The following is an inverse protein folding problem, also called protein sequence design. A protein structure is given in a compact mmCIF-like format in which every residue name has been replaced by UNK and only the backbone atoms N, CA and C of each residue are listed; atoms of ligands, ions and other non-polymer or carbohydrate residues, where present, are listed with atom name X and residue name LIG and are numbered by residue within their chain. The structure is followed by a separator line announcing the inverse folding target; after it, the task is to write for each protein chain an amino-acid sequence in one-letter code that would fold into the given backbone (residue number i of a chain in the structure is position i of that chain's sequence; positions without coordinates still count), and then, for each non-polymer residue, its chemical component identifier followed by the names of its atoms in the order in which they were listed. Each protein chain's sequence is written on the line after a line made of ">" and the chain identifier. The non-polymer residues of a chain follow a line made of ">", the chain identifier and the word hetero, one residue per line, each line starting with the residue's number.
data_IF_865190267225
#
_entry.id   IF_865190267225
#
_cell.length_a   1.000
_cell.length_b   1.000
_cell.length_c   1.000
_cell.angle_alpha   90.00
_cell.angle_beta   90.00
_cell.angle_gamma   90.00
#
_symmetry.space_group_name_H-M   'P 1'
#
loop_
_entity.id
_entity.type
_entity.pdbx_description
1 polymer ?
#
# COMPACT_ATOMS: atom_id res chain seq x y z
N UNK A 1 56.83 5.04 -19.97
CA UNK A 1 55.92 5.54 -21.63
C UNK A 1 54.90 5.91 -20.30
N UNK A 2 54.35 6.89 -20.30
CA UNK A 2 53.02 7.49 -19.85
C UNK A 2 51.95 6.53 -19.92
N UNK A 3 50.76 6.69 -19.42
CA UNK A 3 50.01 7.09 -17.96
C UNK A 3 48.82 6.78 -17.75
N UNK A 4 48.01 6.85 -16.61
CA UNK A 4 47.00 7.06 -15.91
C UNK A 4 45.59 6.25 -16.52
N UNK A 5 44.66 5.47 -15.64
CA UNK A 5 43.67 6.39 -14.82
C UNK A 5 43.45 5.47 -14.00
N UNK A 6 42.96 5.84 -12.64
CA UNK A 6 42.29 5.53 -11.76
C UNK A 6 40.76 5.41 -11.70
N UNK A 7 40.10 4.97 -11.58
CA UNK A 7 38.03 5.40 -11.53
C UNK A 7 37.88 5.01 -10.61
N UNK A 8 37.67 6.18 -9.38
CA UNK A 8 36.88 5.37 -8.00
C UNK A 8 35.73 5.11 -7.97
N UNK A 9 34.96 4.21 -8.27
CA UNK A 9 33.54 4.06 -8.07
C UNK A 9 33.44 3.74 -7.21
N UNK A 10 32.67 4.82 -6.58
CA UNK A 10 32.10 5.31 -5.08
C UNK A 10 31.58 4.45 -4.49
N UNK A 11 31.89 3.96 -3.23
CA UNK A 11 31.25 2.84 -2.70
C UNK A 11 29.99 4.10 -1.79
N UNK A 12 29.64 4.61 -2.23
CA UNK A 12 27.77 5.08 -1.66
C UNK A 12 26.75 3.72 -1.48
N UNK A 13 27.29 3.12 -1.10
CA UNK A 13 26.39 1.89 -0.66
C UNK A 13 25.41 3.25 0.70
N UNK A 14 24.44 3.46 -0.01
CA UNK A 14 23.50 4.43 0.14
C UNK A 14 22.51 3.62 0.31
N UNK A 15 22.30 2.72 2.30
CA UNK A 15 21.26 1.74 2.30
C UNK A 15 19.97 2.15 1.74
N UNK A 16 19.46 1.32 0.89
CA UNK A 16 18.35 1.99 0.62
C UNK A 16 17.03 2.29 1.46
N UNK A 17 16.96 3.71 1.32
CA UNK A 17 16.15 4.49 2.43
C UNK A 17 14.35 3.60 2.54
N UNK A 18 14.76 3.21 3.55
CA UNK A 18 13.22 1.90 3.75
C UNK A 18 12.36 2.67 2.87
N UNK A 19 12.09 1.86 1.76
CA UNK A 19 11.47 1.68 0.63
C UNK A 19 10.18 2.53 1.01
N UNK A 20 9.70 3.98 0.87
CA UNK A 20 8.82 5.14 1.88
C UNK A 20 7.96 4.35 1.95
N UNK A 21 7.66 3.76 3.26
CA UNK A 21 6.34 3.30 3.42
C UNK A 21 5.01 4.41 2.99
N UNK A 22 4.81 4.13 2.03
CA UNK A 22 3.85 4.68 0.97
C UNK A 22 2.40 4.76 2.21
N UNK A 23 2.15 6.22 2.44
CA UNK A 23 1.23 5.98 3.53
C UNK A 23 -0.10 6.26 2.30
N UNK A 24 -1.40 4.94 2.83
CA UNK A 24 -2.12 4.78 2.15
C UNK A 24 -2.96 5.75 1.82
N UNK A 25 -3.50 6.21 0.04
CA UNK A 25 -4.10 6.96 -0.88
C UNK A 25 -5.67 7.05 0.39
N UNK A 26 -6.13 5.94 0.82
CA UNK A 26 -7.38 5.79 1.26
C UNK A 26 -7.32 4.54 2.51
N UNK A 27 -7.59 4.54 3.66
CA UNK A 27 -7.44 3.73 4.54
C UNK A 27 -9.29 3.59 5.00
N UNK A 28 -9.91 2.27 5.21
CA UNK A 28 -10.92 2.59 5.91
C UNK A 28 -10.68 1.45 7.39
N UNK A 29 -11.14 1.90 8.28
CA UNK A 29 -10.88 1.06 10.12
C UNK A 29 -12.31 0.57 10.63
N UNK A 30 -12.28 -0.28 10.91
CA UNK A 30 -13.44 -1.33 11.75
C UNK A 30 -14.85 -0.78 11.55
N UNK A 31 -15.05 -0.42 10.21
CA UNK A 31 -16.72 -0.27 9.91
C UNK A 31 -17.41 -1.15 9.69
N UNK A 32 -18.30 -1.29 10.42
CA UNK A 32 -19.40 -1.45 10.48
C UNK A 32 -20.89 -1.47 9.90
N UNK A 33 -21.82 -2.20 9.03
CA UNK A 33 -23.24 -1.58 9.20
C UNK A 33 -24.13 -2.48 9.16
N UNK A 34 -25.21 -2.23 9.56
CA UNK A 34 -26.53 -3.12 9.69
C UNK A 34 -27.72 -2.61 8.84
N UNK A 35 -28.59 -3.16 8.86
CA UNK A 35 -30.03 -2.78 7.76
C UNK A 35 -30.79 -3.44 8.97
N UNK A 36 -31.30 -2.90 9.83
CA UNK A 36 -32.31 -3.68 10.77
C UNK A 36 -32.38 -4.21 11.27
N UNK A 37 -32.31 -5.80 11.38
CA UNK A 37 -31.71 -6.65 12.44
C UNK A 37 -30.38 -7.45 11.54
N UNK A 38 -30.11 -6.97 10.29
CA UNK A 38 -29.32 -7.74 9.33
C UNK A 38 -27.98 -7.09 9.80
N UNK A 39 -26.89 -7.87 9.62
CA UNK A 39 -25.35 -6.95 9.73
C UNK A 39 -24.83 -7.45 8.23
N UNK A 40 -24.37 -6.14 7.50
CA UNK A 40 -23.61 -5.95 6.50
C UNK A 40 -22.37 -6.02 6.27
N UNK A 41 -22.03 -5.52 7.32
CA UNK A 41 -20.37 -5.41 7.45
C UNK A 41 -20.19 -5.26 9.04
N UNK A 42 -18.80 -6.17 9.46
CA UNK A 42 -18.43 -6.28 10.66
C UNK A 42 -17.07 -6.09 10.85
N UNK A 43 -16.43 -4.91 11.01
CA UNK A 43 -15.54 -4.32 12.12
C UNK A 43 -14.57 -4.87 10.80
N UNK A 44 -14.67 -3.91 9.25
CA UNK A 44 -14.09 -4.62 8.03
C UNK A 44 -12.92 -2.86 8.06
N UNK A 45 -11.67 -3.46 7.89
CA UNK A 45 -10.25 -2.52 7.95
C UNK A 45 -9.45 -2.96 6.32
N UNK A 46 -9.12 -2.16 6.07
CA UNK A 46 -8.56 -2.61 5.14
C UNK A 46 -7.57 -0.82 4.47
N UNK A 47 -6.22 -0.99 3.48
CA UNK A 47 -5.93 0.18 3.36
C UNK A 47 -6.04 0.21 1.71
N UNK A 48 -5.94 1.06 0.93
CA UNK A 48 -5.60 1.19 -0.68
C UNK A 48 -3.90 2.44 -0.74
N UNK A 49 -3.28 1.44 -1.12
CA UNK A 49 -1.75 2.10 -1.96
C UNK A 49 -2.32 3.07 -3.25
N UNK A 50 -1.04 4.65 -3.28
CA UNK A 50 -1.32 4.79 -4.50
C UNK A 50 -1.47 4.60 -5.57
N UNK A 51 -1.97 4.29 -6.81
CA UNK A 51 -1.86 3.95 -7.93
C UNK A 51 -1.83 2.74 -7.36
N UNK A 52 -3.05 2.27 -6.38
CA UNK A 52 -3.49 0.50 -6.45
C UNK A 52 -5.12 0.24 -7.45
N UNK A 53 -5.29 -0.49 -7.52
CA UNK A 53 -6.41 -0.60 -7.85
C UNK A 53 -7.08 -1.45 -7.45
N UNK A 54 -8.02 -1.09 -6.24
CA UNK A 54 -9.33 -2.33 -5.17
C UNK A 54 -10.45 -2.46 -5.85
N UNK A 55 -10.66 -3.89 -6.35
CA UNK A 55 -11.91 -4.35 -6.66
C UNK A 55 -12.51 -4.96 -5.62
N UNK A 56 -14.04 -4.68 -5.11
CA UNK A 56 -14.87 -5.39 -4.20
C UNK A 56 -15.78 -6.20 -5.25
N UNK A 57 -15.70 -7.62 -4.61
CA UNK A 57 -16.07 -8.56 -5.86
C UNK A 57 -17.50 -9.50 -4.65
N UNK A 58 -18.70 -9.63 -5.45
CA UNK A 58 -19.61 -10.18 -4.31
C UNK A 58 -21.18 -10.36 -4.91
N UNK A 59 -21.80 -11.11 -4.47
CA UNK A 59 -23.22 -11.13 -5.35
C UNK A 59 -24.14 -9.75 -4.47
N UNK A 60 -25.35 -9.54 -4.97
CA UNK A 60 -26.49 -8.37 -5.28
C UNK A 60 -26.16 -8.65 -3.49
N UNK A 61 -26.23 -7.47 -2.61
CA UNK A 61 -26.80 -7.40 -1.17
C UNK A 61 -25.36 -7.35 -0.27
N UNK A 62 -24.26 -7.82 -0.66
CA UNK A 62 -23.47 -8.59 0.17
C UNK A 62 -22.53 -7.21 0.82
N UNK A 63 -22.44 -5.70 0.74
CA UNK A 63 -22.40 -5.12 1.49
C UNK A 63 -21.22 -4.90 1.00
N UNK A 64 -20.62 -4.76 -0.70
CA UNK A 64 -19.33 -4.27 -1.57
C UNK A 64 -20.00 -2.56 -1.21
#
# INVERSE_FOLDING_TARGET
>A
MKAQVARIMDLSITPPLPESVSQPAASIIGISKRFGKTSVLENISFDVAEGEALVLLGASGSGK
#
